data_IF_674464653599
#
_entry.id   IF_674464653599
#
_cell.length_a   1.000
_cell.length_b   1.000
_cell.length_c   1.000
_cell.angle_alpha   90.00
_cell.angle_beta   90.00
_cell.angle_gamma   90.00
#
_symmetry.space_group_name_H-M   'P 1'
#
loop_
_entity.id
_entity.type
_entity.pdbx_description
1 polymer ?
#
# COMPACT_ATOMS: atom_id res chain seq x y z
N UNK A 1 0.23 18.20 -38.73
CA UNK A 1 1.46 17.31 -38.43
C UNK A 1 0.45 16.05 -38.24
N UNK A 2 0.69 15.13 -38.92
CA UNK A 2 0.15 13.75 -39.18
C UNK A 2 0.73 13.01 -38.38
N UNK A 3 0.40 12.65 -36.78
CA UNK A 3 1.15 11.84 -36.22
C UNK A 3 0.73 10.08 -36.75
N UNK A 4 1.49 9.49 -37.06
CA UNK A 4 1.42 8.27 -37.96
C UNK A 4 0.56 7.28 -37.09
N UNK A 5 0.64 5.63 -36.96
CA UNK A 5 0.40 5.20 -36.20
C UNK A 5 1.74 4.51 -35.58
N UNK A 6 2.83 4.70 -36.33
CA UNK A 6 4.22 4.30 -35.54
C UNK A 6 4.65 5.06 -35.00
N UNK A 7 4.67 6.04 -35.14
CA UNK A 7 4.93 7.56 -34.04
C UNK A 7 4.68 7.41 -33.11
N UNK A 8 3.13 7.10 -32.88
CA UNK A 8 1.85 6.17 -31.66
C UNK A 8 2.55 5.36 -30.93
N UNK A 9 3.16 4.06 -31.53
CA UNK A 9 3.70 2.86 -31.17
C UNK A 9 5.00 3.31 -30.43
N UNK A 10 6.06 3.96 -31.04
CA UNK A 10 7.29 4.65 -30.91
C UNK A 10 7.28 5.41 -29.26
N UNK A 11 6.45 6.13 -29.17
CA UNK A 11 5.86 7.22 -28.12
C UNK A 11 5.59 6.43 -26.93
N UNK A 12 4.91 4.98 -27.33
CA UNK A 12 4.19 4.44 -26.04
C UNK A 12 5.56 3.55 -26.11
N UNK A 13 6.40 2.65 -26.80
CA UNK A 13 7.75 2.38 -26.33
C UNK A 13 8.67 3.29 -25.76
N UNK A 14 8.74 4.29 -25.94
CA UNK A 14 9.81 5.25 -25.83
C UNK A 14 9.31 5.48 -24.09
N UNK A 15 8.00 5.86 -23.47
CA UNK A 15 7.44 5.81 -22.85
C UNK A 15 7.46 4.60 -21.70
N UNK A 16 7.29 3.84 -22.05
CA UNK A 16 7.33 2.25 -21.17
C UNK A 16 8.70 1.57 -21.02
N UNK A 17 9.67 2.12 -21.74
CA UNK A 17 11.59 2.09 -21.76
C UNK A 17 11.40 3.26 -20.31
N UNK A 18 11.71 4.29 -20.54
CA UNK A 18 11.30 5.17 -19.84
C UNK A 18 11.12 4.90 -18.25
N UNK A 19 9.34 4.13 -17.90
CA UNK A 19 9.44 3.61 -16.80
C UNK A 19 9.73 2.40 -16.35
N UNK A 20 10.41 1.59 -17.37
CA UNK A 20 11.01 0.49 -16.73
C UNK A 20 12.80 0.93 -16.76
N UNK A 21 13.60 1.42 -17.10
CA UNK A 21 14.12 2.39 -16.80
C UNK A 21 14.37 3.01 -15.30
N UNK A 22 13.54 3.49 -14.86
CA UNK A 22 13.61 4.47 -13.45
C UNK A 22 13.78 3.36 -12.38
N UNK A 23 15.18 3.83 -11.46
CA UNK A 23 15.27 3.19 -10.59
C UNK A 23 14.37 2.60 -9.34
N UNK A 24 14.45 1.31 -9.36
CA UNK A 24 13.00 1.00 -7.91
C UNK A 24 13.86 0.92 -6.69
N UNK A 25 13.64 1.72 -5.54
CA UNK A 25 14.39 1.45 -4.83
C UNK A 25 13.29 0.39 -3.37
N UNK A 26 11.88 0.32 -4.05
CA UNK A 26 11.13 -0.64 -3.02
C UNK A 26 9.58 -0.69 -3.42
N UNK A 27 8.92 -1.94 -3.01
CA UNK A 27 7.90 -2.42 -3.99
C UNK A 27 7.13 -2.63 -2.64
N UNK A 28 6.24 -2.41 -2.39
CA UNK A 28 5.29 -2.56 -1.37
C UNK A 28 3.65 -2.88 -1.59
N UNK A 29 3.34 -3.95 -1.75
CA UNK A 29 2.20 -4.82 -2.46
C UNK A 29 1.24 -4.53 -0.82
N UNK A 30 -0.03 -4.13 -1.28
CA UNK A 30 -1.29 -3.85 -0.54
C UNK A 30 -1.38 -4.97 0.58
N UNK A 31 -2.13 -4.63 1.80
CA UNK A 31 -2.38 -6.12 2.74
C UNK A 31 -3.98 -6.35 2.69
N UNK A 32 -3.91 -7.47 2.19
CA UNK A 32 -5.37 -7.97 2.39
C UNK A 32 -5.88 -8.92 3.17
N UNK A 33 -7.35 -9.09 3.08
CA UNK A 33 -8.10 -9.85 4.24
C UNK A 33 -7.58 -11.65 3.83
N UNK A 34 -6.57 -11.53 2.72
CA UNK A 34 -5.86 -12.85 2.49
C UNK A 34 -4.30 -12.86 2.71
N UNK A 35 -4.10 -11.81 3.45
CA UNK A 35 -2.80 -11.88 3.63
C UNK A 35 -2.78 -12.41 5.00
N UNK A 36 -1.32 -12.82 5.91
CA UNK A 36 -1.27 -13.06 7.20
C UNK A 36 0.19 -12.56 7.69
N UNK A 37 -0.12 -12.66 8.73
CA UNK A 37 1.37 -12.20 9.71
C UNK A 37 2.19 -13.31 10.47
N UNK A 38 3.75 -12.71 10.78
CA UNK A 38 4.48 -13.48 11.35
C UNK A 38 4.04 -14.58 11.83
N UNK A 39 3.00 -14.13 12.96
CA UNK A 39 2.46 -15.11 14.12
C UNK A 39 1.34 -15.75 13.32
N UNK A 40 1.16 -15.60 12.34
CA UNK A 40 -0.41 -16.42 11.95
C UNK A 40 -1.48 -15.73 11.99
N UNK A 41 -1.09 -14.38 12.41
CA UNK A 41 -2.63 -13.54 12.24
C UNK A 41 -3.41 -13.42 10.94
N UNK A 42 -4.91 -13.55 11.40
CA UNK A 42 -5.83 -13.10 9.63
C UNK A 42 -6.26 -11.98 9.91
N UNK A 43 -6.56 -10.89 8.58
CA UNK A 43 -6.40 -9.90 8.76
C UNK A 43 -7.86 -9.41 8.77
N UNK A 44 -8.68 -8.59 9.47
CA UNK A 44 -10.06 -8.14 8.93
C UNK A 44 -10.39 -6.75 8.63
N UNK A 45 -9.84 -6.64 7.16
CA UNK A 45 -10.49 -5.51 6.40
C UNK A 45 -11.50 -4.81 6.47
N UNK A 46 -11.50 -3.44 6.86
CA UNK A 46 -13.03 -2.91 7.03
C UNK A 46 -13.23 -1.55 5.37
N UNK A 47 -11.96 -1.63 4.12
CA UNK A 47 -12.45 -1.23 3.51
C UNK A 47 -13.36 -1.74 2.39
N UNK A 48 -13.61 -0.37 1.31
CA UNK A 48 -14.69 -1.19 0.61
C UNK A 48 -14.02 -1.18 -0.67
N UNK A 49 -12.54 -0.89 -1.28
CA UNK A 49 -11.47 -1.21 -1.80
C UNK A 49 -11.73 -2.96 -2.12
N UNK A 50 -11.08 -3.89 -2.77
CA UNK A 50 -11.35 -4.99 -3.52
C UNK A 50 -10.49 -5.04 -4.48
N UNK A 51 -9.57 -6.48 -4.37
CA UNK A 51 -8.72 -6.72 -4.96
C UNK A 51 -8.52 -8.38 -5.36
N UNK A 52 -7.98 -8.97 -6.00
CA UNK A 52 -7.83 -10.59 -6.09
C UNK A 52 -7.48 -11.03 -4.86
N UNK A 53 -7.00 -10.43 -4.23
CA UNK A 53 -6.83 -10.78 -2.75
C UNK A 53 -7.63 -10.53 -1.69
N UNK A 54 -8.80 -10.25 -1.77
CA UNK A 54 -9.88 -9.54 -1.26
C UNK A 54 -9.99 -8.08 -1.24
N UNK A 55 -10.37 -7.65 0.67
CA UNK A 55 -10.54 -6.34 0.75
C UNK A 55 -9.52 -5.97 1.14
N UNK A 56 -8.98 -4.52 0.78
CA UNK A 56 -7.81 -3.94 1.36
C UNK A 56 -7.87 -3.65 2.42
N UNK A 57 -6.57 -3.55 3.10
CA UNK A 57 -5.98 -3.70 4.86
C UNK A 57 -6.50 -2.19 4.97
N UNK A 58 -6.52 -1.42 5.81
CA UNK A 58 -6.66 -0.36 6.32
C UNK A 58 -5.83 0.02 7.60
N UNK A 59 -4.75 0.56 8.26
CA UNK A 59 -4.30 1.19 9.54
C UNK A 59 -5.63 1.00 10.49
N UNK A 60 -5.55 0.77 11.54
CA UNK A 60 -6.59 0.54 12.43
C UNK A 60 -7.32 -0.69 12.56
N UNK A 61 -7.91 -1.15 11.11
CA UNK A 61 -8.19 -2.72 10.76
C UNK A 61 -7.42 -3.47 12.25
N UNK A 62 -8.42 -4.67 12.40
CA UNK A 62 -7.90 -5.56 12.95
C UNK A 62 -7.41 -7.15 12.64
N UNK A 63 -6.27 -7.61 13.14
CA UNK A 63 -5.49 -8.78 13.24
C UNK A 63 -6.28 -9.88 14.26
N UNK A 64 -6.86 -11.18 13.69
CA UNK A 64 -7.06 -12.03 14.51
C UNK A 64 -6.59 -13.12 14.44
N UNK A 65 -5.85 -13.57 15.63
CA UNK A 65 -4.86 -14.73 16.25
C UNK A 65 -5.67 -15.76 16.49
N UNK A 66 -5.35 -17.02 16.32
CA UNK A 66 -6.04 -18.43 16.93
C UNK A 66 -6.53 -18.55 17.60
N UNK A 67 -5.19 -17.91 18.58
CA UNK A 67 -5.98 -17.75 20.17
C UNK A 67 -6.92 -16.99 20.96
N UNK A 68 -7.38 -16.47 19.89
CA UNK A 68 -8.55 -15.21 20.18
C UNK A 68 -8.17 -13.81 20.27
N UNK A 69 -6.51 -13.29 20.62
CA UNK A 69 -6.16 -12.59 20.65
C UNK A 69 -6.43 -11.83 19.36
N UNK A 70 -6.46 -10.23 19.69
CA UNK A 70 -6.75 -9.06 18.48
C UNK A 70 -5.64 -8.28 18.66
N UNK A 71 -4.93 -7.83 17.52
CA UNK A 71 -3.87 -6.52 17.10
C UNK A 71 -4.92 -5.95 16.18
N UNK A 72 -3.91 -4.35 16.56
CA UNK A 72 -4.61 -3.43 15.55
C UNK A 72 -3.21 -2.91 14.57
N UNK A 73 -3.66 -2.81 12.89
CA UNK A 73 -2.18 -2.57 11.81
C UNK A 73 -1.79 -0.75 12.36
N UNK A 74 -0.86 -0.64 12.56
CA UNK A 74 -0.32 0.60 13.12
C UNK A 74 0.24 1.11 12.02
N UNK A 75 1.27 0.91 11.11
CA UNK A 75 1.72 0.87 10.26
C UNK A 75 1.22 0.73 9.05
N UNK A 76 1.93 1.41 7.70
CA UNK A 76 1.33 1.71 6.24
C UNK A 76 2.03 2.51 5.21
N UNK A 77 0.72 2.75 4.49
CA UNK A 77 0.97 3.78 3.06
C UNK A 77 2.19 4.99 3.38
N UNK A 78 1.91 5.63 4.94
CA UNK A 78 2.10 7.01 4.86
C UNK A 78 1.44 7.43 4.14
N UNK A 79 1.73 9.14 3.42
CA UNK A 79 1.64 9.81 2.53
C UNK A 79 1.10 9.21 1.28
N UNK A 80 1.70 8.48 0.85
CA UNK A 80 1.85 8.08 -0.71
C UNK A 80 0.06 7.48 -0.91
N UNK A 81 -0.73 6.78 0.31
CA UNK A 81 -2.28 6.45 -0.10
C UNK A 81 -3.19 6.09 1.26
N UNK A 82 -3.85 7.44 1.11
CA UNK A 82 -5.22 7.48 2.10
C UNK A 82 -6.81 6.88 1.28
N UNK A 83 -6.89 6.05 2.56
CA UNK A 83 -8.54 5.91 1.73
C UNK A 83 -9.23 5.80 3.08
N UNK A 84 -10.83 7.03 2.58
CA UNK A 84 -11.31 7.73 4.04
C UNK A 84 -10.59 8.28 5.04
N UNK A 85 -9.31 9.06 5.04
CA UNK A 85 -8.67 9.39 5.92
C UNK A 85 -7.67 8.23 6.79
N UNK A 86 -7.77 7.13 6.54
CA UNK A 86 -6.89 5.98 6.99
C UNK A 86 -5.84 5.71 5.44
N UNK A 87 -4.48 5.57 6.44
CA UNK A 87 -3.50 4.91 5.43
C UNK A 87 -3.82 3.26 4.88
N UNK A 88 -3.54 2.97 4.15
CA UNK A 88 -3.97 1.80 3.36
C UNK A 88 -2.22 0.78 4.06
N UNK A 89 -3.09 0.07 4.44
CA UNK A 89 -2.00 -1.25 4.84
C UNK A 89 -1.23 -2.09 4.05
N UNK A 90 0.33 -2.49 4.25
CA UNK A 90 1.05 -3.32 3.39
C UNK A 90 1.17 -4.04 4.04
N UNK A 91 1.63 -5.26 3.07
CA UNK A 91 3.28 -6.03 3.25
C UNK A 91 4.20 -5.44 3.69
N UNK A 92 4.77 -5.61 5.36
CA UNK A 92 5.65 -5.14 5.73
C UNK A 92 4.98 -4.62 6.88
N UNK A 93 3.94 -3.69 6.78
CA UNK A 93 3.02 -3.03 7.95
C UNK A 93 3.18 -3.66 9.76
N UNK A 94 3.47 -3.13 10.49
CA UNK A 94 3.37 -3.24 11.54
C UNK A 94 2.51 -3.17 12.39
N UNK A 95 1.76 -4.48 13.35
CA UNK A 95 0.65 -4.15 14.83
C UNK A 95 1.17 -3.93 15.86
N UNK A 96 0.09 -2.75 16.65
CA UNK A 96 0.58 -2.54 18.04
C UNK A 96 1.05 -3.89 19.15
N UNK A 97 0.74 -4.75 18.71
CA UNK A 97 1.47 -6.11 19.23
C UNK A 97 2.67 -6.84 18.93
N UNK A 98 3.32 -5.82 18.09
CA UNK A 98 4.61 -5.90 17.54
C UNK A 98 4.94 -6.59 16.44
N UNK A 99 3.79 -7.77 15.58
CA UNK A 99 3.51 -8.38 14.83
C UNK A 99 3.68 -8.12 13.50
N UNK A 100 4.14 -8.39 12.04
CA UNK A 100 4.11 -7.76 11.13
C UNK A 100 3.51 -8.55 10.07
N UNK A 101 2.93 -7.97 9.23
CA UNK A 101 2.26 -8.63 8.12
C UNK A 101 3.07 -9.08 6.95
N UNK A 102 3.37 -10.36 6.76
CA UNK A 102 4.11 -11.25 5.22
C UNK A 102 3.88 -11.22 4.47
N UNK A 103 2.35 -10.79 4.03
CA UNK A 103 1.92 -11.49 2.41
C UNK A 103 0.91 -12.96 3.11
N UNK A 104 0.71 -13.50 1.63
CA UNK A 104 1.16 -13.38 0.80
C UNK A 104 0.73 -12.36 0.18
N UNK A 105 2.11 -11.96 -0.88
CA UNK A 105 1.33 -10.20 -2.13
C UNK A 105 0.51 -11.28 -3.06
N UNK A 106 -0.42 -10.91 -3.41
CA UNK A 106 -1.94 -10.85 -4.57
C UNK A 106 -1.88 -10.04 -5.55
N UNK A 107 -2.00 -10.71 -6.57
CA UNK A 107 -1.92 -9.42 -8.05
C UNK A 107 -2.81 -8.39 -7.79
N UNK A 108 -2.05 -7.27 -7.86
CA UNK A 108 -3.15 -6.55 -7.21
C UNK A 108 -2.67 -5.08 -6.78
N UNK A 109 -2.82 -3.64 -6.27
CA UNK A 109 -2.09 -2.82 -5.64
C UNK A 109 -0.65 -2.79 -5.21
N UNK A 110 0.16 -2.32 -5.93
CA UNK A 110 1.97 -2.24 -4.94
C UNK A 110 1.95 -0.67 -5.04
N UNK A 111 2.41 -0.16 -3.90
CA UNK A 111 3.29 0.96 -4.13
C UNK A 111 4.36 0.82 -4.58
N UNK A 112 5.63 1.35 -5.32
CA UNK A 112 6.71 2.02 -6.15
C UNK A 112 7.20 3.09 -5.47
N UNK A 113 8.24 2.73 -4.58
CA UNK A 113 9.57 4.24 -4.09
C UNK A 113 10.20 3.61 -5.42
N UNK A 114 10.53 5.04 -5.97
CA UNK A 114 11.38 4.96 -7.21
C UNK A 114 12.62 5.96 -6.38
N UNK A 115 13.85 5.21 -6.90
CA UNK A 115 14.97 6.23 -6.03
C UNK A 115 15.88 7.00 -6.70
N UNK A 116 14.82 7.81 -7.15
CA UNK A 116 15.45 9.09 -7.92
C UNK A 116 14.03 10.05 -7.41
N UNK A 117 13.28 9.78 -6.71
CA UNK A 117 12.04 10.14 -6.21
C UNK A 117 11.84 10.60 -5.03
N UNK A 118 11.46 11.56 -4.12
CA UNK A 118 11.76 11.66 -2.47
C UNK A 118 11.01 10.45 -2.11
N UNK A 119 11.46 10.00 -0.52
CA UNK A 119 11.19 8.81 0.17
C UNK A 119 9.70 9.25 0.78
N UNK A 120 9.04 8.63 0.74
CA UNK A 120 7.22 8.27 0.77
C UNK A 120 7.85 8.84 2.59
N UNK A 121 6.78 9.81 2.61
CA UNK A 121 6.39 10.34 4.29
C UNK A 121 5.63 9.15 4.50
N UNK A 122 6.05 8.92 5.78
CA UNK A 122 5.01 7.66 6.92
C UNK A 122 5.41 6.53 6.49
N UNK A 123 5.68 6.21 5.57
CA UNK A 123 6.18 4.67 4.69
C UNK A 123 6.58 3.83 5.99
N UNK A 124 5.31 2.99 6.14
CA UNK A 124 5.80 1.83 7.17
C UNK A 124 6.01 2.52 8.67
N UNK A 125 5.85 3.46 8.97
CA UNK A 125 6.22 4.30 9.91
C UNK A 125 4.98 4.03 11.01
N UNK A 126 4.83 3.10 12.41
CA UNK A 126 3.81 3.54 13.31
C UNK A 126 3.42 4.87 13.68
N UNK A 127 4.56 5.66 13.43
CA UNK A 127 4.15 7.21 14.60
C UNK A 127 3.46 8.18 13.16
N UNK A 128 3.21 7.58 11.92
CA UNK A 128 2.59 8.47 10.77
C UNK A 128 1.47 9.02 11.23
N UNK A 129 0.82 10.64 11.42
CA UNK A 129 -0.10 10.67 11.33
C UNK A 129 -0.35 11.54 9.99
N UNK A 130 -1.22 11.07 9.66
CA UNK A 130 -1.43 11.83 8.11
C UNK A 130 -1.93 13.22 8.60
N UNK A 131 -1.67 14.34 7.64
CA UNK A 131 -2.37 15.58 7.39
C UNK A 131 -4.06 15.74 7.78
N UNK A 132 -4.67 15.68 8.86
CA UNK A 132 -5.94 15.69 9.24
C UNK A 132 -6.52 16.42 7.87
N UNK A 133 -7.88 15.57 7.02
CA UNK A 133 -8.48 16.20 6.33
C UNK A 133 -9.22 18.00 6.51
N UNK A 134 -8.81 18.25 7.77
CA UNK A 134 -9.72 19.07 8.59
C UNK A 134 -8.34 20.78 8.00
N UNK A 135 -8.40 20.69 6.43
CA UNK A 135 -8.31 22.09 6.17
C UNK A 135 -9.44 23.04 5.60
N UNK A 136 -9.91 23.73 6.67
CA UNK A 136 -10.93 24.70 6.60
C UNK A 136 -11.33 24.87 5.82
N UNK A 137 -12.91 24.44 6.10
CA UNK A 137 -14.56 25.39 5.13
C UNK A 137 -14.23 27.03 5.71
N UNK A 138 -14.31 27.95 4.85
CA UNK A 138 -14.85 29.10 5.25
C UNK A 138 -16.08 29.25 5.50
#
# INVERSE_FOLDING_TARGET
MEYTEADGERLVAEFMAQLAAKPVKGRYPAATECSTTERGGVIVASSGLRTAGGRVALVGDIVRYPDGDEARIVSGAGAALLCKGRMMALVGSELDNGDRITGPMHNGMVIVQYADEAPIKGLLDPNYVPPSADGGHP
#
